data_IF_155134092003
#
_entry.id   IF_155134092003
#
_cell.length_a   1.000
_cell.length_b   1.000
_cell.length_c   1.000
_cell.angle_alpha   90.00
_cell.angle_beta   90.00
_cell.angle_gamma   90.00
#
_symmetry.space_group_name_H-M   'P 1'
#
loop_
_entity.id
_entity.type
_entity.pdbx_description
1 polymer ?
#
# COMPACT_ATOMS: atom_id res chain seq x y z
N UNK A 1 -22.58 21.35 3.83
CA UNK A 1 -21.37 20.94 4.41
C UNK A 1 -20.28 20.92 3.53
N UNK A 2 -19.43 21.09 3.72
CA UNK A 2 -18.17 21.51 2.60
C UNK A 2 -17.32 20.09 2.91
N UNK A 3 -17.17 19.09 2.30
CA UNK A 3 -15.93 17.42 2.57
C UNK A 3 -15.29 17.52 1.29
N UNK A 4 -13.55 17.85 1.86
CA UNK A 4 -12.59 17.41 1.35
C UNK A 4 -12.13 15.96 1.42
N UNK A 5 -12.12 15.60 -0.01
CA UNK A 5 -11.28 14.17 -0.04
C UNK A 5 -9.67 14.02 -0.44
N UNK A 6 -8.80 14.03 0.06
CA UNK A 6 -7.41 14.09 -0.29
C UNK A 6 -6.98 12.46 -0.75
N UNK A 7 -6.07 12.67 -1.37
CA UNK A 7 -4.95 11.68 -1.98
C UNK A 7 -3.61 11.88 -2.28
N UNK A 8 -3.15 11.13 -2.50
CA UNK A 8 -1.53 11.54 -2.38
C UNK A 8 -0.98 12.93 -2.77
N UNK A 9 -1.37 13.21 -4.03
CA UNK A 9 -1.72 14.41 -5.08
C UNK A 9 -1.55 15.50 -4.19
N UNK A 10 -2.45 15.68 -2.97
CA UNK A 10 -1.99 16.49 -1.97
C UNK A 10 -0.95 16.75 -1.41
N UNK A 11 -0.54 15.57 -0.63
CA UNK A 11 0.80 16.28 0.20
C UNK A 11 1.72 16.25 -1.10
N UNK A 12 1.99 15.71 -2.49
CA UNK A 12 2.81 16.08 -3.04
C UNK A 12 2.30 17.45 -4.11
N UNK A 13 1.64 18.17 -3.34
CA UNK A 13 1.08 19.09 -4.30
C UNK A 13 1.75 20.61 -2.75
N UNK A 14 2.39 19.92 -1.86
CA UNK A 14 2.84 20.59 -0.40
C UNK A 14 4.46 20.35 -0.34
N UNK A 15 4.65 19.31 -1.61
CA UNK A 15 6.48 19.15 -1.95
C UNK A 15 6.76 17.95 -0.33
N UNK A 16 5.89 17.63 -0.17
CA UNK A 16 6.44 16.19 0.68
C UNK A 16 6.42 14.91 -0.31
N UNK A 17 7.72 14.21 0.73
CA UNK A 17 8.35 12.97 -0.51
C UNK A 17 7.38 11.76 -0.29
N UNK A 18 6.16 11.73 -0.49
CA UNK A 18 5.34 10.63 -0.69
C UNK A 18 5.02 9.97 -1.86
N UNK A 19 5.88 10.09 -2.74
CA UNK A 19 5.44 8.99 -4.09
C UNK A 19 6.53 7.49 -3.33
N UNK A 20 5.67 6.83 -3.78
CA UNK A 20 6.03 5.42 -4.16
C UNK A 20 7.80 5.25 -4.28
N UNK A 21 7.95 6.02 -5.14
CA UNK A 21 9.40 6.35 -5.50
C UNK A 21 10.37 6.85 -4.63
N UNK A 22 9.99 7.84 -3.97
CA UNK A 22 10.40 8.36 -3.03
C UNK A 22 11.21 7.55 -1.40
N UNK A 23 10.27 6.76 -1.55
CA UNK A 23 10.61 5.76 -0.35
C UNK A 23 10.98 4.78 -0.80
N UNK A 24 10.94 4.08 -1.98
CA UNK A 24 12.22 3.58 -2.38
C UNK A 24 13.67 3.67 -3.01
N UNK A 25 13.57 4.85 -2.72
CA UNK A 25 14.95 5.63 -3.58
C UNK A 25 15.50 6.12 -1.88
N UNK A 26 15.06 6.32 -1.21
CA UNK A 26 15.45 6.77 0.79
C UNK A 26 15.69 5.22 1.10
N UNK A 27 15.39 4.14 1.02
CA UNK A 27 15.47 2.75 1.69
C UNK A 27 16.49 2.61 0.46
N UNK A 28 16.98 2.93 -0.71
CA UNK A 28 18.56 1.82 -1.05
C UNK A 28 19.17 2.93 -1.02
N UNK A 29 19.16 4.27 0.01
CA UNK A 29 20.20 5.31 0.48
C UNK A 29 20.55 4.25 1.79
N UNK A 30 19.39 4.45 2.51
CA UNK A 30 19.91 3.47 3.94
C UNK A 30 20.70 2.00 3.64
N UNK A 31 20.00 1.23 2.94
CA UNK A 31 21.05 0.26 2.76
C UNK A 31 21.86 -0.05 2.04
N UNK A 32 22.48 1.01 1.07
CA UNK A 32 23.59 1.13 1.05
C UNK A 32 24.82 2.22 1.71
N UNK A 33 24.49 2.78 2.90
CA UNK A 33 25.46 3.17 3.91
C UNK A 33 26.29 2.38 4.62
N UNK A 34 27.12 2.41 4.59
CA UNK A 34 28.50 1.56 4.98
C UNK A 34 28.72 1.57 6.72
N UNK A 35 27.83 0.98 7.38
CA UNK A 35 27.71 0.62 8.86
C UNK A 35 28.37 -0.46 9.33
N UNK A 36 29.56 -0.33 8.40
CA UNK A 36 31.44 -1.23 9.41
C UNK A 36 30.67 -3.20 8.71
N UNK A 37 29.60 -3.13 7.96
CA UNK A 37 29.26 -4.81 7.76
C UNK A 37 28.23 -5.12 8.67
N UNK A 38 27.86 -5.85 7.58
CA UNK A 38 26.41 -7.23 8.66
C UNK A 38 27.23 -8.10 9.08
N UNK A 39 26.63 -8.82 10.06
CA UNK A 39 27.05 -10.49 9.90
C UNK A 39 26.76 -11.34 8.58
N UNK A 40 27.74 -11.90 8.60
CA UNK A 40 27.51 -12.89 6.92
C UNK A 40 26.34 -13.56 6.86
N UNK A 41 25.34 -13.39 7.87
CA UNK A 41 24.07 -14.44 7.34
C UNK A 41 22.91 -13.84 8.52
N UNK A 42 22.31 -13.18 7.97
CA UNK A 42 21.11 -12.59 9.00
C UNK A 42 19.94 -13.52 9.43
N UNK A 43 20.18 -14.64 8.56
CA UNK A 43 18.72 -15.79 8.29
C UNK A 43 19.04 -16.78 9.74
N UNK A 44 20.01 -16.23 10.52
CA UNK A 44 20.36 -16.93 11.49
C UNK A 44 18.95 -16.61 13.07
N UNK A 45 18.57 -15.49 12.83
CA UNK A 45 17.93 -15.04 13.51
C UNK A 45 16.73 -14.20 13.46
N UNK A 46 15.23 -14.50 14.05
CA UNK A 46 14.12 -13.24 12.82
C UNK A 46 14.46 -12.38 13.09
N UNK A 47 13.44 -11.03 13.11
CA UNK A 47 13.84 -9.73 12.77
C UNK A 47 13.82 -9.02 14.42
N UNK A 48 12.72 -9.71 14.69
CA UNK A 48 12.62 -9.05 16.23
C UNK A 48 13.88 -9.40 17.12
N UNK A 49 14.26 -10.85 17.15
CA UNK A 49 15.39 -10.87 17.92
C UNK A 49 16.59 -10.33 17.55
N UNK A 50 16.77 -9.78 16.25
CA UNK A 50 17.77 -8.94 16.19
C UNK A 50 17.71 -7.53 16.53
N UNK A 51 16.54 -7.16 16.52
CA UNK A 51 15.99 -5.90 17.17
C UNK A 51 16.10 -5.62 18.59
N UNK A 52 16.28 -6.50 19.22
CA UNK A 52 16.55 -6.32 20.47
C UNK A 52 18.37 -6.67 20.82
N UNK A 53 18.94 -7.67 19.82
CA UNK A 53 20.42 -7.91 20.07
C UNK A 53 20.96 -6.42 19.46
N UNK A 54 20.28 -5.32 18.30
CA UNK A 54 20.74 -4.08 18.42
C UNK A 54 20.85 -3.23 19.18
N UNK A 55 19.83 -3.26 19.79
CA UNK A 55 19.08 -2.38 21.26
C UNK A 55 20.11 -2.73 22.44
N UNK A 56 20.38 -4.21 22.39
CA UNK A 56 21.46 -4.03 23.28
C UNK A 56 22.54 -3.62 23.10
N UNK A 57 23.69 -3.91 21.77
CA UNK A 57 24.43 -3.56 21.83
C UNK A 57 24.88 -1.73 21.19
N UNK A 58 23.66 -0.78 21.13
CA UNK A 58 23.90 -0.20 21.12
C UNK A 58 24.36 0.63 22.93
N UNK A 59 22.77 0.03 23.63
CA UNK A 59 22.66 -0.03 25.06
C UNK A 59 24.57 0.39 25.93
N UNK A 60 25.05 -1.16 25.67
CA UNK A 60 26.03 -1.55 25.89
C UNK A 60 27.24 -0.31 25.61
N UNK A 61 27.08 0.29 24.30
CA UNK A 61 28.19 1.19 23.67
C UNK A 61 27.77 2.61 23.85
N UNK A 62 27.06 3.43 24.46
CA UNK A 62 26.35 4.48 24.22
C UNK A 62 27.27 5.37 24.67
N UNK A 63 28.23 5.02 25.41
CA UNK A 63 29.26 6.68 26.32
C UNK A 63 30.52 6.04 25.00
N UNK A 64 30.56 5.11 24.22
CA UNK A 64 31.25 5.55 22.75
C UNK A 64 30.61 6.10 21.45
N UNK A 65 31.39 6.96 21.36
CA UNK A 65 31.35 7.57 20.25
C UNK A 65 31.86 7.38 18.40
N UNK A 66 31.43 5.85 18.98
CA UNK A 66 32.57 5.04 18.15
C UNK A 66 31.20 4.67 16.69
N UNK A 67 29.83 4.95 16.48
CA UNK A 67 29.40 5.09 15.60
C UNK A 67 28.91 6.38 15.20
N UNK A 68 29.62 6.47 13.68
CA UNK A 68 29.43 7.06 12.81
C UNK A 68 28.85 6.84 11.38
N UNK A 69 27.59 6.45 11.52
CA UNK A 69 26.64 6.22 10.35
C UNK A 69 25.43 6.75 10.28
N UNK A 70 24.99 7.55 10.96
CA UNK A 70 24.29 8.47 11.01
C UNK A 70 23.91 9.07 9.27
N UNK A 71 22.54 9.64 9.29
CA UNK A 71 21.98 9.76 8.31
C UNK A 71 21.31 10.99 8.44
N UNK A 72 22.08 12.16 7.43
CA UNK A 72 21.71 13.40 7.04
C UNK A 72 20.23 13.14 6.03
N UNK A 73 19.53 14.29 6.41
CA UNK A 73 18.37 14.45 4.79
C UNK A 73 19.02 14.32 3.16
N UNK A 74 20.03 15.03 3.07
CA UNK A 74 20.91 15.01 1.71
C UNK A 74 21.17 13.46 1.81
N UNK A 75 21.62 12.85 2.58
CA UNK A 75 22.59 11.00 2.76
C UNK A 75 21.19 10.22 2.58
N UNK A 76 19.60 10.69 3.08
CA UNK A 76 18.67 9.37 3.19
C UNK A 76 18.16 9.65 1.42
N UNK A 77 17.99 11.28 0.96
CA UNK A 77 17.74 11.59 -0.59
C UNK A 77 18.74 11.23 -1.94
N UNK A 78 20.29 10.94 -1.03
CA UNK A 78 21.14 11.28 -2.05
C UNK A 78 20.96 10.15 -3.53
N UNK A 79 20.41 9.42 -3.67
CA UNK A 79 19.87 8.46 -4.78
C UNK A 79 18.38 8.95 -5.30
N UNK A 80 17.58 9.62 -5.03
CA UNK A 80 16.51 10.32 -6.06
C UNK A 80 16.75 10.70 -7.11
N UNK A 81 15.73 9.89 -7.39
CA UNK A 81 15.10 10.19 -8.97
C UNK A 81 14.68 11.56 -10.18
N UNK A 82 13.85 12.55 -8.17
CA UNK A 82 13.09 13.57 -8.93
C UNK A 82 13.59 14.74 -8.09
N UNK A 83 15.31 14.80 -8.47
CA UNK A 83 15.76 15.82 -7.33
C UNK A 83 14.99 17.25 -7.55
N UNK A 84 14.31 17.80 -8.63
CA UNK A 84 13.49 18.87 -8.18
C UNK A 84 12.82 19.07 -7.33
N UNK A 85 12.26 17.99 -7.12
CA UNK A 85 11.04 18.20 -6.44
C UNK A 85 11.66 17.75 -4.50
N UNK A 86 13.09 17.34 -4.89
CA UNK A 86 13.51 17.45 -3.32
C UNK A 86 14.00 18.98 -2.93
N UNK A 87 14.99 19.48 -4.04
CA UNK A 87 15.22 21.08 -3.86
C UNK A 87 14.24 21.98 -3.52
N UNK A 88 12.44 21.10 -4.08
CA UNK A 88 11.50 22.29 -3.51
C UNK A 88 10.94 22.07 -2.29
N UNK A 89 11.69 20.86 -1.96
CA UNK A 89 10.91 20.47 -0.32
C UNK A 89 12.26 21.17 0.64
N UNK A 90 13.73 21.51 0.30
CA UNK A 90 14.68 21.57 0.81
C UNK A 90 14.20 23.33 1.22
N UNK A 91 13.77 24.09 -0.20
CA UNK A 91 13.50 25.28 0.42
C UNK A 91 12.17 25.54 1.14
N UNK A 92 10.89 25.14 1.55
CA UNK A 92 10.27 25.15 2.27
C UNK A 92 9.85 24.24 3.41
N UNK A 93 11.06 23.76 3.85
CA UNK A 93 11.05 22.60 5.10
C UNK A 93 12.45 22.81 6.11
N UNK A 94 12.27 22.44 6.81
CA UNK A 94 13.49 22.68 8.22
C UNK A 94 13.97 20.98 8.06
N UNK A 95 15.13 20.88 6.65
CA UNK A 95 15.75 19.58 6.59
C UNK A 95 17.17 19.16 7.68
N UNK A 96 17.45 19.90 8.83
CA UNK A 96 18.38 20.09 9.50
C UNK A 96 17.63 19.38 10.35
N UNK A 97 16.85 19.04 11.17
CA UNK A 97 15.72 18.20 12.27
C UNK A 97 16.03 16.89 11.34
N UNK A 98 15.76 16.54 10.23
CA UNK A 98 15.70 15.13 9.83
C UNK A 98 17.52 14.32 9.91
N UNK A 99 17.59 13.81 11.24
CA UNK A 99 18.77 13.03 10.88
C UNK A 99 18.59 12.02 11.58
N UNK A 100 18.39 10.71 10.80
CA UNK A 100 18.44 9.71 11.24
C UNK A 100 19.88 9.04 11.97
N UNK A 101 19.34 8.41 13.14
CA UNK A 101 19.94 7.60 14.01
C UNK A 101 20.97 6.46 13.76
N UNK A 102 22.52 6.51 13.95
CA UNK A 102 22.99 5.14 13.53
C UNK A 102 22.21 3.80 14.07
N UNK A 103 21.27 3.81 14.76
CA UNK A 103 20.48 2.93 15.33
C UNK A 103 19.49 2.67 14.59
N UNK A 104 19.10 3.57 14.11
CA UNK A 104 17.75 3.54 13.13
C UNK A 104 18.04 3.14 11.75
N UNK A 105 19.23 3.64 11.48
CA UNK A 105 19.77 3.15 10.18
C UNK A 105 20.46 1.61 10.00
N UNK A 106 20.74 1.15 11.06
CA UNK A 106 20.84 -0.41 11.59
C UNK A 106 20.20 -0.89 11.12
N UNK A 107 19.13 -0.70 11.96
CA UNK A 107 17.77 -1.56 12.42
C UNK A 107 17.02 -1.53 11.00
N UNK A 108 16.53 -0.52 10.62
CA UNK A 108 16.03 -0.10 8.75
C UNK A 108 16.87 -1.30 7.80
N UNK A 109 18.34 -1.02 7.92
CA UNK A 109 19.38 -2.26 7.08
C UNK A 109 18.82 -3.58 7.51
N UNK A 110 18.74 -4.28 8.59
CA UNK A 110 18.27 -5.63 8.43
C UNK A 110 17.07 -5.75 8.47
N UNK A 111 16.24 -4.81 9.02
CA UNK A 111 14.21 -4.97 7.79
C UNK A 111 14.69 -5.08 6.50
N UNK A 112 15.13 -4.60 6.13
CA UNK A 112 15.60 -4.61 4.35
C UNK A 112 15.48 -5.58 3.65
N UNK A 113 16.84 -6.21 4.26
CA UNK A 113 17.81 -7.25 3.97
C UNK A 113 16.56 -8.66 4.12
N UNK A 114 15.98 -8.15 5.60
CA UNK A 114 15.33 -9.87 5.67
C UNK A 114 13.92 -9.94 5.19
N UNK A 115 13.26 -8.61 4.44
CA UNK A 115 11.81 -8.40 3.93
C UNK A 115 12.18 -8.94 2.79
N UNK A 116 11.36 -9.98 2.07
CA UNK A 116 11.08 -10.60 0.71
C UNK A 116 10.10 -10.01 -0.03
N UNK A 117 9.39 -9.08 0.07
CA UNK A 117 8.72 -8.42 -0.47
C UNK A 117 9.41 -6.81 -0.75
N UNK A 118 10.21 -6.30 -0.06
CA UNK A 118 10.98 -5.34 -0.14
C UNK A 118 12.19 -5.73 -1.24
N UNK A 119 12.65 -7.00 -1.12
CA UNK A 119 13.62 -7.08 -2.16
C UNK A 119 12.83 -7.59 -3.26
N UNK A 120 11.53 -7.75 -3.56
CA UNK A 120 11.12 -8.05 -4.64
C UNK A 120 10.77 -6.87 -5.45
N UNK A 121 9.85 -6.11 -4.59
CA UNK A 121 9.15 -4.29 -5.32
C UNK A 121 11.11 -3.55 -5.56
N UNK A 122 12.20 -3.98 -4.74
CA UNK A 122 13.55 -3.47 -5.31
C UNK A 122 14.01 -3.45 -6.70
N UNK A 123 13.92 -5.20 -6.80
CA UNK A 123 14.28 -5.57 -8.37
C UNK A 123 13.30 -5.14 -9.54
N UNK A 124 11.93 -4.46 -8.58
CA UNK A 124 11.01 -3.98 -9.91
C UNK A 124 10.57 -2.25 -9.63
N UNK A 125 11.89 -2.11 -9.24
CA UNK A 125 11.50 -0.50 -8.81
C UNK A 125 11.05 0.47 -9.80
N UNK A 126 11.87 -0.18 -11.05
CA UNK A 126 11.54 0.88 -13.04
C UNK A 126 9.83 0.07 -13.28
N UNK A 127 9.07 -0.94 -12.75
CA UNK A 127 7.94 -1.09 -13.01
C UNK A 127 6.68 -0.53 -12.21
N UNK A 128 7.30 -0.98 -10.69
CA UNK A 128 6.15 0.08 -10.06
C UNK A 128 6.89 2.17 -9.46
N UNK A 129 5.61 2.60 -9.97
CA UNK A 129 5.50 4.10 -10.23
C UNK A 129 4.91 4.72 -9.30
N UNK A 130 3.62 3.52 -8.62
CA UNK A 130 2.63 4.52 -8.24
C UNK A 130 2.57 3.25 -6.72
N UNK A 131 1.23 4.07 -5.68
CA UNK A 131 0.78 2.72 -4.92
C UNK A 131 0.09 1.78 -5.18
N UNK A 132 -0.67 2.05 -6.34
CA UNK A 132 -1.29 1.42 -6.93
C UNK A 132 -0.74 -0.22 -7.96
N UNK A 133 -0.11 0.94 -8.95
CA UNK A 133 1.26 -0.57 -9.39
C UNK A 133 2.23 -1.36 -8.21
N UNK A 134 2.07 -1.21 -7.09
CA UNK A 134 2.86 -2.01 -5.95
C UNK A 134 1.64 -2.92 -5.09
N UNK A 135 0.52 -2.54 -5.42
CA UNK A 135 -0.64 -3.30 -5.10
C UNK A 135 -1.11 -4.66 -6.21
N UNK A 136 -0.87 -3.81 -7.53
CA UNK A 136 -1.12 -4.96 -8.60
C UNK A 136 -0.05 -5.70 -8.89
N UNK A 137 1.19 -5.57 -7.92
CA UNK A 137 2.58 -6.44 -8.03
C UNK A 137 2.46 -7.43 -6.72
N UNK A 138 1.66 -7.21 -5.53
CA UNK A 138 1.18 -7.70 -4.41
C UNK A 138 0.11 -8.93 -5.28
N UNK A 139 -0.60 -8.74 -6.18
CA UNK A 139 -1.86 -8.87 -6.77
C UNK A 139 -1.28 -10.42 -7.54
N UNK A 140 -0.12 -9.88 -8.67
CA UNK A 140 0.65 -10.25 -9.28
C UNK A 140 1.30 -11.88 -8.48
N UNK A 141 1.72 -11.09 -7.45
CA UNK A 141 2.40 -12.59 -6.45
C UNK A 141 1.84 -13.89 -5.49
N UNK A 142 0.35 -13.15 -5.58
CA UNK A 142 -0.24 -14.14 -5.28
C UNK A 142 -1.16 -14.75 -5.91
N UNK A 143 -1.25 -14.62 -7.78
CA UNK A 143 -1.56 -15.31 -8.13
C UNK A 143 -0.79 -16.46 -8.30
N UNK A 144 1.02 -16.16 -8.80
CA UNK A 144 1.68 -17.44 -8.75
C UNK A 144 1.50 -18.04 -8.00
N UNK A 145 1.42 -17.61 -6.53
CA UNK A 145 1.39 -18.35 -5.59
C UNK A 145 0.35 -19.58 -5.16
N UNK A 146 -0.87 -18.82 -5.74
CA UNK A 146 -1.74 -19.68 -5.85
C UNK A 146 -1.59 -20.85 -6.90
N UNK A 147 -1.36 -20.83 -8.00
CA UNK A 147 -0.89 -21.58 -9.22
C UNK A 147 0.37 -22.36 -8.57
N UNK A 148 1.29 -22.36 -7.51
CA UNK A 148 1.86 -23.25 -7.25
C UNK A 148 1.63 -24.07 -6.41
N UNK A 149 0.85 -23.84 -5.29
CA UNK A 149 -0.21 -24.23 -4.25
C UNK A 149 -0.52 -25.46 -4.75
N UNK A 150 -1.86 -25.70 -6.26
CA UNK A 150 -2.51 -25.91 -7.21
C UNK A 150 -1.39 -27.06 -7.22
N UNK A 151 -0.35 -26.30 -8.68
CA UNK A 151 0.69 -27.46 -8.87
C UNK A 151 1.55 -28.42 -8.43
N UNK A 152 1.56 -28.00 -6.89
CA UNK A 152 2.50 -29.12 -5.84
C UNK A 152 1.41 -29.54 -5.08
N UNK A 153 -0.36 -29.25 -4.83
CA UNK A 153 -1.40 -30.31 -4.38
C UNK A 153 -1.81 -31.29 -5.23
N UNK A 154 -1.71 -31.30 -7.01
CA UNK A 154 -1.60 -32.15 -7.48
C UNK A 154 -0.29 -33.28 -7.68
N UNK A 155 0.63 -33.41 -6.75
CA UNK A 155 1.41 -34.35 -6.99
C UNK A 155 1.91 -35.20 -5.46
N UNK A 156 1.03 -36.66 -6.00
CA UNK A 156 0.87 -37.65 -4.99
C UNK A 156 1.77 -38.04 -4.68
N UNK A 157 3.45 -37.75 -5.50
CA UNK A 157 4.46 -38.26 -5.33
C UNK A 157 6.01 -37.75 -5.14
N UNK A 158 6.51 -37.86 -4.07
CA UNK A 158 7.74 -36.86 -4.09
C UNK A 158 8.73 -36.57 -4.86
N UNK A 159 8.73 -37.83 -5.70
CA UNK A 159 9.78 -37.84 -7.58
C UNK A 159 9.04 -36.91 -8.31
N UNK A 160 8.14 -36.59 -8.22
CA UNK A 160 7.71 -35.43 -8.80
C UNK A 160 7.53 -34.07 -8.50
N UNK A 161 7.69 -33.83 -7.44
CA UNK A 161 8.26 -32.38 -6.71
C UNK A 161 9.64 -32.06 -7.41
N UNK A 162 10.53 -32.88 -7.81
CA UNK A 162 12.10 -32.84 -7.90
C UNK A 162 11.99 -32.04 -9.53
N UNK A 163 10.93 -32.85 -10.70
CA UNK A 163 10.71 -32.67 -11.92
C UNK A 163 10.48 -31.14 -12.20
N UNK A 164 9.14 -30.73 -11.03
CA UNK A 164 8.87 -29.81 -11.45
C UNK A 164 9.89 -28.63 -11.12
N UNK A 165 10.76 -28.56 -10.94
CA UNK A 165 11.88 -27.64 -10.69
C UNK A 165 13.05 -27.63 -11.52
N UNK A 166 13.06 -28.60 -12.44
CA UNK A 166 14.27 -29.39 -13.58
C UNK A 166 13.96 -28.60 -14.80
N UNK A 167 15.07 -27.86 -15.22
CA UNK A 167 14.50 -26.88 -16.67
C UNK A 167 15.12 -27.61 -17.87
N UNK A 168 15.07 -28.62 -18.09
CA UNK A 168 15.52 -29.43 -19.48
C UNK A 168 14.97 -30.63 -20.09
N UNK A 169 13.52 -30.90 -19.41
CA UNK A 169 12.57 -32.31 -20.11
C UNK A 169 11.05 -31.48 -20.39
N UNK A 170 10.38 -32.24 -22.14
CA UNK A 170 9.77 -31.99 -22.81
C UNK A 170 8.32 -32.51 -22.56
N UNK A 171 8.07 -33.30 -21.41
CA UNK A 171 6.90 -33.99 -21.21
C UNK A 171 6.88 -34.18 -19.54
N UNK A 172 5.77 -33.12 -19.24
CA UNK A 172 5.41 -32.94 -17.71
C UNK A 172 4.91 -31.41 -17.05
N UNK A 173 3.86 -31.49 -16.04
CA UNK A 173 4.10 -30.45 -15.22
C UNK A 173 5.17 -29.53 -14.65
N UNK A 174 5.88 -28.84 -15.06
CA UNK A 174 7.01 -27.53 -15.34
C UNK A 174 6.37 -25.94 -14.84
N UNK A 175 7.01 -26.15 -13.31
CA UNK A 175 6.96 -24.50 -13.14
C UNK A 175 7.47 -23.78 -13.82
N UNK A 176 6.81 -22.54 -14.46
CA UNK A 176 7.30 -21.55 -15.23
C UNK A 176 8.61 -20.78 -15.01
N UNK A 177 9.31 -20.80 -15.87
CA UNK A 177 10.16 -19.54 -15.68
C UNK A 177 10.46 -18.14 -15.12
N UNK A 178 9.10 -17.93 -15.37
CA UNK A 178 8.74 -16.60 -14.78
C UNK A 178 8.25 -16.40 -13.04
N UNK A 179 7.36 -17.47 -12.99
CA UNK A 179 6.61 -17.85 -11.89
C UNK A 179 7.77 -18.22 -10.59
N UNK A 180 8.91 -19.12 -11.56
CA UNK A 180 9.93 -20.00 -10.17
C UNK A 180 11.21 -18.50 -10.04
N UNK A 181 11.08 -17.57 -10.59
CA UNK A 181 11.74 -16.25 -11.11
C UNK A 181 11.28 -15.45 -9.65
N UNK A 182 10.23 -14.96 -9.69
CA UNK A 182 9.13 -14.80 -8.87
C UNK A 182 8.89 -15.07 -7.18
N UNK A 183 9.03 -16.60 -7.51
CA UNK A 183 9.09 -16.83 -6.09
C UNK A 183 10.18 -17.29 -5.40
N UNK A 184 11.45 -17.60 -6.17
CA UNK A 184 12.79 -17.43 -5.92
C UNK A 184 12.95 -16.12 -4.46
N UNK A 185 12.26 -14.96 -4.73
CA UNK A 185 12.68 -13.78 -3.71
C UNK A 185 11.64 -14.20 -2.16
N UNK A 186 10.55 -14.49 -1.99
CA UNK A 186 9.92 -15.97 -1.03
C UNK A 186 9.99 -17.12 -0.37
N UNK A 187 11.66 -17.21 -1.04
CA UNK A 187 12.33 -18.21 -0.52
C UNK A 187 11.57 -19.73 -0.50
N UNK A 188 10.44 -20.00 -1.44
CA UNK A 188 9.47 -21.24 -1.25
C UNK A 188 10.53 -22.26 -1.81
N UNK A 189 11.69 -22.17 -2.53
CA UNK A 189 12.51 -23.30 -3.05
C UNK A 189 13.66 -22.72 -2.29
N UNK A 190 14.36 -24.19 -2.08
CA UNK A 190 15.95 -24.14 -1.51
C UNK A 190 16.96 -25.34 -2.30
N UNK A 191 17.77 -25.01 -2.05
CA UNK A 191 19.09 -25.78 -2.78
C UNK A 191 19.37 -27.07 -1.81
N UNK A 192 19.26 -28.51 -2.33
CA UNK A 192 19.37 -29.83 -0.94
C UNK A 192 20.05 -30.17 -2.04
N UNK A 193 20.81 -30.50 -0.81
CA UNK A 193 22.43 -31.50 -1.31
C UNK A 193 21.62 -33.57 -1.37
N UNK A 194 21.86 -34.13 -1.77
CA UNK A 194 21.65 -35.54 -1.83
C UNK A 194 22.56 -36.11 -2.42
N UNK A 195 23.09 -37.13 -1.79
CA UNK A 195 23.68 -38.61 -2.24
C UNK A 195 23.63 -39.06 -3.35
N UNK A 196 24.52 -39.33 -4.64
CA UNK A 196 24.32 -40.74 -6.06
C UNK A 196 25.30 -41.46 -5.83
N UNK A 197 25.07 -42.70 -6.03
CA UNK A 197 26.02 -44.14 -5.97
C UNK A 197 26.68 -43.31 -7.22
N UNK A 198 28.08 -43.18 -7.91
CA UNK A 198 28.75 -43.46 -9.01
C UNK A 198 28.56 -44.58 -9.85
N UNK A 199 27.65 -45.27 -10.88
CA UNK A 199 28.30 -46.43 -11.45
C UNK A 199 29.74 -46.87 -11.42
N UNK A 200 29.69 -48.55 -11.67
CA UNK A 200 30.76 -48.40 -11.82
C UNK A 200 31.91 -48.70 -13.58
N UNK A 201 31.03 -48.21 -14.07
CA UNK A 201 31.41 -48.12 -15.78
C UNK A 201 32.00 -46.51 -16.19
N UNK A 202 32.28 -45.55 -15.07
CA UNK A 202 33.14 -44.40 -15.44
C UNK A 202 34.04 -43.90 -14.34
N UNK A 203 34.82 -45.39 -13.99
CA UNK A 203 35.95 -45.10 -13.19
C UNK A 203 36.90 -45.71 -13.76
N UNK A 204 38.14 -44.69 -14.66
CA UNK A 204 39.05 -45.61 -15.40
C UNK A 204 39.82 -46.28 -14.94
N UNK A 205 39.98 -46.67 -13.37
CA UNK A 205 41.02 -46.85 -12.43
C UNK A 205 40.36 -47.99 -11.41
N UNK A 206 40.95 -49.19 -12.06
CA UNK A 206 39.89 -50.61 -11.19
C UNK A 206 39.96 -50.94 -9.96
N UNK A 207 40.15 -49.73 -9.09
CA UNK A 207 40.43 -49.91 -7.54
C UNK A 207 38.55 -49.49 -6.81
N UNK A 208 38.23 -51.03 -7.08
CA UNK A 208 36.48 -50.43 -6.96
C UNK A 208 35.84 -50.27 -5.62
N UNK A 209 36.61 -48.90 -5.32
CA UNK A 209 35.32 -48.25 -3.92
C UNK A 209 34.49 -47.46 -4.96
N UNK A 210 33.15 -47.76 -4.42
CA UNK A 210 31.81 -47.20 -4.37
C UNK A 210 32.23 -45.48 -4.23
N UNK A 211 32.35 -44.10 -4.63
CA UNK A 211 32.48 -43.21 -4.22
C UNK A 211 31.32 -42.47 -4.66
N UNK A 212 30.77 -42.10 -3.52
CA UNK A 212 29.60 -41.16 -3.03
C UNK A 212 29.58 -39.77 -3.70
N UNK A 213 28.80 -39.62 -4.69
CA UNK A 213 28.94 -38.08 -4.73
C UNK A 213 27.54 -37.33 -4.27
N UNK A 214 27.41 -35.94 -4.08
CA UNK A 214 26.89 -34.89 -3.17
C UNK A 214 26.90 -34.17 -4.85
N UNK A 215 25.62 -34.34 -4.86
CA UNK A 215 24.91 -33.53 -5.85
C UNK A 215 23.87 -32.08 -5.13
N UNK A 216 23.70 -31.48 -6.06
CA UNK A 216 22.42 -30.30 -5.34
C UNK A 216 21.24 -30.27 -6.57
N UNK A 217 20.01 -30.00 -5.98
CA UNK A 217 19.34 -29.53 -6.32
C UNK A 217 17.95 -28.87 -5.87
N UNK A 218 17.09 -27.80 -6.92
CA UNK A 218 16.40 -27.67 -6.10
C UNK A 218 14.77 -28.16 -5.58
N UNK A 219 14.47 -27.91 -4.25
CA UNK A 219 13.42 -28.77 -3.75
C UNK A 219 12.67 -27.22 -2.61
N UNK A 220 11.12 -27.89 -2.60
CA UNK A 220 10.54 -27.04 -1.75
C UNK A 220 11.24 -26.62 -0.23
N UNK A 221 11.34 -25.44 0.70
CA UNK A 221 11.91 -25.25 1.33
C UNK A 221 11.05 -25.62 2.50
N UNK A 222 11.84 -26.71 3.38
CA UNK A 222 11.40 -27.34 4.46
C UNK A 222 10.56 -26.45 5.47
N UNK A 223 10.84 -24.95 5.79
CA UNK A 223 9.87 -24.52 6.80
C UNK A 223 8.28 -24.14 6.23
N UNK A 224 8.32 -24.63 4.90
CA UNK A 224 7.04 -24.86 4.38
C UNK A 224 5.94 -26.05 4.60
N UNK A 225 7.26 -27.04 5.09
CA UNK A 225 6.44 -28.59 5.14
C UNK A 225 6.27 -28.77 6.47
N UNK A 226 4.70 -29.50 6.82
CA UNK A 226 4.30 -30.18 8.08
C UNK A 226 5.57 -30.24 8.98
N UNK A 227 5.89 -30.19 10.22
CA UNK A 227 6.90 -30.06 10.99
C UNK A 227 8.06 -29.93 10.65
N UNK A 228 8.27 -29.07 9.57
CA UNK A 228 9.36 -28.70 9.06
C UNK A 228 10.66 -30.06 7.97
N UNK A 229 9.43 -30.75 7.67
CA UNK A 229 9.93 -31.86 6.94
C UNK A 229 9.54 -31.69 5.20
N UNK A 230 10.35 -32.04 4.25
CA UNK A 230 10.04 -32.42 2.89
C UNK A 230 8.50 -33.91 2.64
N UNK A 231 9.18 -34.58 3.64
CA UNK A 231 8.24 -36.16 3.63
C UNK A 231 6.82 -35.51 4.03
N UNK A 232 6.41 -34.73 4.82
CA UNK A 232 5.52 -34.90 5.01
C UNK A 232 4.18 -33.74 4.41
N UNK A 233 4.97 -33.04 3.20
CA UNK A 233 4.17 -32.61 2.48
C UNK A 233 4.23 -31.37 2.68
N UNK A 234 4.10 -30.00 1.66
CA UNK A 234 3.84 -28.71 1.69
C UNK A 234 2.38 -27.95 2.39
N UNK A 235 2.83 -27.27 3.23
CA UNK A 235 1.83 -26.30 3.80
C UNK A 235 1.57 -25.10 3.04
N UNK A 236 0.48 -25.36 2.12
CA UNK A 236 0.17 -23.64 1.85
C UNK A 236 -0.15 -22.79 2.74
N UNK A 237 -1.01 -23.06 3.92
CA UNK A 237 -1.18 -22.41 5.53
C UNK A 237 0.05 -21.57 5.63
N UNK A 238 0.89 -22.31 5.77
CA UNK A 238 2.53 -21.73 6.72
C UNK A 238 3.33 -20.94 5.14
N UNK A 239 2.85 -21.48 4.24
CA UNK A 239 3.38 -20.28 2.84
C UNK A 239 3.21 -18.81 2.46
N UNK A 240 1.32 -18.85 2.86
CA UNK A 240 0.64 -17.76 3.00
C UNK A 240 0.67 -16.77 4.50
N UNK A 241 0.89 -17.66 5.29
CA UNK A 241 1.11 -16.73 6.68
C UNK A 241 2.52 -16.34 6.48
N UNK A 242 3.28 -16.58 5.99
CA UNK A 242 4.89 -16.09 5.95
C UNK A 242 4.92 -15.04 4.98
N UNK A 243 4.18 -15.01 4.14
CA UNK A 243 4.13 -14.06 2.86
C UNK A 243 2.90 -12.82 3.39
N UNK A 244 2.24 -13.26 4.54
CA UNK A 244 1.33 -12.10 5.59
C UNK A 244 2.00 -11.36 6.27
N UNK A 245 3.02 -12.23 7.19
CA UNK A 245 3.83 -11.73 7.85
C UNK A 245 4.80 -10.49 7.25
N UNK A 246 5.73 -10.92 6.06
CA UNK A 246 6.40 -10.35 5.66
C UNK A 246 5.47 -8.98 4.87
N UNK A 247 4.38 -8.73 4.79
CA UNK A 247 3.71 -8.00 4.22
C UNK A 247 3.60 -6.93 5.07
N UNK A 248 3.33 -7.42 6.21
CA UNK A 248 2.88 -6.68 7.78
C UNK A 248 4.53 -5.89 7.76
N UNK A 249 5.49 -6.71 8.12
CA UNK A 249 6.76 -6.21 8.09
C UNK A 249 6.99 -5.35 6.91
N UNK A 250 6.36 -5.24 5.98
CA UNK A 250 6.94 -4.14 4.87
C UNK A 250 6.59 -2.95 5.26
N UNK A 251 4.82 -3.18 5.64
CA UNK A 251 4.11 -2.08 5.81
C UNK A 251 4.69 -0.76 6.95
N UNK A 252 5.36 -2.00 8.53
CA UNK A 252 6.48 -1.47 9.57
C UNK A 252 7.53 -0.57 8.79
N UNK A 253 8.25 -1.27 7.79
CA UNK A 253 9.68 -0.40 7.20
C UNK A 253 8.83 0.79 6.33
N UNK A 254 7.53 0.93 5.82
CA UNK A 254 7.03 2.26 5.62
C UNK A 254 6.36 2.82 6.45
N UNK A 255 6.15 2.98 7.56
CA UNK A 255 5.68 3.43 8.61
C UNK A 255 6.75 4.12 9.41
N UNK A 256 8.06 3.52 9.21
CA UNK A 256 9.15 4.44 9.69
C UNK A 256 9.88 4.92 9.22
N UNK A 257 9.68 4.94 7.83
CA UNK A 257 10.17 6.45 6.59
C UNK A 257 9.12 7.09 6.79
N UNK A 258 7.52 7.29 6.87
CA UNK A 258 6.50 8.22 7.09
C UNK A 258 7.01 8.65 8.49
N UNK A 259 7.23 8.51 9.90
CA UNK A 259 7.49 9.02 10.86
C UNK A 259 9.04 9.60 10.62
N UNK A 260 10.09 8.91 10.65
CA UNK A 260 11.10 9.61 10.94
C UNK A 260 11.44 10.45 9.79
N UNK A 261 10.97 10.35 8.05
CA UNK A 261 11.61 11.39 7.59
C UNK A 261 10.06 12.46 7.12
N UNK A 262 9.30 12.00 6.89
CA UNK A 262 7.73 12.51 6.60
C UNK A 262 7.48 13.56 7.06
N UNK A 263 6.94 12.87 8.64
CA UNK A 263 6.47 13.54 9.86
C UNK A 263 7.79 14.47 10.58
N UNK A 264 8.56 14.32 9.85
CA UNK A 264 9.66 15.47 10.90
C UNK A 264 10.01 16.40 10.15
N UNK A 265 8.98 16.56 8.71
CA UNK A 265 9.36 17.64 7.73
C UNK A 265 8.15 18.85 8.05
N UNK A 266 9.02 19.73 9.09
CA UNK A 266 8.08 21.42 9.44
C UNK A 266 8.55 22.34 8.34
N UNK A 267 7.19 22.61 8.32
CA UNK A 267 7.23 24.12 7.32
C UNK A 267 8.11 25.25 7.79
N UNK A 268 8.94 26.13 6.67
CA UNK A 268 9.73 26.91 7.57
C UNK A 268 9.45 28.13 6.83
N UNK A 269 8.38 28.04 6.02
CA UNK A 269 7.33 29.41 6.03
C UNK A 269 5.97 29.13 5.87
N UNK A 270 5.27 30.20 5.64
CA UNK A 270 4.06 30.11 6.01
C UNK A 270 3.22 29.67 4.49
N UNK A 271 2.27 28.58 4.61
CA UNK A 271 1.53 28.39 3.63
C UNK A 271 0.14 28.66 3.40
N UNK A 272 -0.79 29.39 2.34
CA UNK A 272 -1.10 29.37 2.19
C UNK A 272 -2.70 28.62 0.74
N UNK A 273 -3.71 28.06 0.70
CA UNK A 273 -4.57 27.76 -0.15
C UNK A 273 -4.98 29.56 -1.10
N UNK A 274 -4.47 29.89 -2.33
CA UNK A 274 -5.19 30.75 -2.74
C UNK A 274 -5.91 30.28 -3.97
N UNK A 275 -7.21 30.05 -3.80
CA UNK A 275 -8.36 30.28 -4.69
C UNK A 275 -9.29 31.29 -4.48
N UNK A 276 -9.82 31.49 -5.45
CA UNK A 276 -11.49 32.69 -5.14
C UNK A 276 -12.66 31.38 -5.31
N UNK A 277 -12.02 30.31 -4.76
CA UNK A 277 -13.40 29.04 -5.32
C UNK A 277 -12.69 27.65 -3.76
N UNK A 278 -11.77 28.18 -3.27
CA UNK A 278 -11.41 27.10 -1.99
C UNK A 278 -12.38 27.83 -1.24
N UNK A 279 -12.98 26.65 -0.27
CA UNK A 279 -13.54 26.56 0.88
C UNK A 279 -13.00 25.64 2.12
N UNK A 280 -12.85 26.61 3.12
CA UNK A 280 -12.60 25.39 4.65
C UNK A 280 -13.33 24.43 4.20
N UNK A 281 -12.98 23.13 4.49
CA UNK A 281 -13.67 22.10 4.79
C UNK A 281 -13.96 21.78 5.99
N UNK A 282 -15.54 21.51 6.30
CA UNK A 282 -15.89 20.68 7.84
C UNK A 282 -15.17 19.50 7.96
N UNK A 283 -14.85 18.80 7.03
CA UNK A 283 -14.61 17.14 7.17
C UNK A 283 -13.92 16.75 6.51
N UNK A 284 -12.75 16.14 6.67
CA UNK A 284 -11.75 15.53 5.69
C UNK A 284 -11.76 14.07 5.99
N UNK A 285 -11.55 13.39 4.58
CA UNK A 285 -11.55 11.85 4.30
C UNK A 285 -10.53 11.80 3.88
N UNK A 286 -9.35 10.93 4.34
CA UNK A 286 -7.96 10.99 3.79
C UNK A 286 -7.79 9.45 3.17
N UNK A 287 -6.97 9.52 2.13
CA UNK A 287 -6.62 8.53 1.67
C UNK A 287 -4.89 8.47 1.62
N UNK A 288 -4.32 9.12 2.29
CA UNK A 288 -2.92 9.66 2.75
C UNK A 288 -2.64 8.83 4.17
N UNK A 289 -1.69 8.34 4.21
CA UNK A 289 -1.14 8.24 5.24
C UNK A 289 -1.08 8.80 6.77
N UNK A 290 -0.67 10.15 6.06
CA UNK A 290 0.35 11.58 6.97
C UNK A 290 -1.06 11.94 6.59
N UNK A 291 -1.12 13.25 8.01
CA UNK A 291 -1.71 14.27 8.70
C UNK A 291 -0.99 15.45 7.97
N UNK A 292 -0.83 15.74 6.91
CA UNK A 292 -0.28 17.13 6.08
C UNK A 292 -1.06 18.13 6.55
N UNK A 293 -3.03 17.97 6.06
CA UNK A 293 -3.67 19.05 6.09
C UNK A 293 -3.88 19.42 7.65
N UNK A 294 -4.17 18.68 8.47
CA UNK A 294 -4.22 19.02 10.00
C UNK A 294 -2.57 19.56 10.60
N UNK A 295 -1.83 19.53 10.19
CA UNK A 295 -0.24 19.57 10.93
C UNK A 295 -0.13 21.39 9.96
N UNK A 296 -0.32 21.84 8.54
CA UNK A 296 -0.16 22.84 8.20
C UNK A 296 -1.16 24.29 8.47
N UNK A 297 -2.47 23.39 8.35
CA UNK A 297 -3.56 24.31 8.29
C UNK A 297 -4.48 24.76 9.32
N UNK A 298 -5.75 23.33 9.55
CA UNK A 298 -6.62 23.56 10.72
C UNK A 298 -6.57 22.68 11.35
N UNK A 299 -6.95 22.82 12.15
CA UNK A 299 -7.71 21.66 13.12
C UNK A 299 -9.09 21.46 12.38
N UNK A 300 -9.31 20.06 11.79
CA UNK A 300 -10.51 19.74 11.12
C UNK A 300 -10.74 18.08 11.25
N UNK A 301 -11.97 17.79 11.21
CA UNK A 301 -12.36 16.26 11.81
C UNK A 301 -11.39 15.54 10.49
N UNK A 302 -10.91 14.76 10.61
CA UNK A 302 -9.80 14.09 9.59
C UNK A 302 -10.55 12.17 9.89
N UNK A 303 -11.01 11.38 8.98
CA UNK A 303 -11.19 10.37 8.78
C UNK A 303 -10.07 9.63 8.16
N UNK A 304 -9.35 8.29 8.41
CA UNK A 304 -8.18 7.81 7.51
C UNK A 304 -8.86 7.02 6.84
N UNK A 305 -9.15 6.97 5.74
CA UNK A 305 -10.17 5.68 4.97
C UNK A 305 -8.97 4.38 4.92
N UNK A 306 -7.44 4.80 4.78
CA UNK A 306 -6.49 3.50 4.54
C UNK A 306 -5.43 3.88 5.46
N UNK A 307 -6.65 4.27 6.74
CA UNK A 307 -5.51 4.41 8.53
C UNK A 307 -4.37 5.23 7.92
N UNK A 308 -3.34 5.71 9.08
CA UNK A 308 -2.61 6.40 9.38
C UNK A 308 -0.97 5.82 9.98
N UNK A 309 -0.41 6.59 9.95
CA UNK A 309 1.09 6.55 10.33
C UNK A 309 1.22 6.48 11.83
N UNK A 310 1.98 6.08 12.08
CA UNK A 310 2.55 6.26 14.15
C UNK A 310 2.75 4.87 14.90
N UNK A 311 3.03 5.37 16.51
CA UNK A 311 3.03 4.19 17.24
C UNK A 311 2.08 2.61 16.94
N UNK A 312 0.92 3.22 17.23
CA UNK A 312 -0.12 2.74 16.93
C UNK A 312 -0.90 2.32 15.10
N UNK A 313 0.23 2.46 14.52
CA UNK A 313 0.21 2.46 12.88
C UNK A 313 -1.64 1.40 12.63
N UNK A 314 -2.23 1.39 11.73
CA UNK A 314 -3.26 1.03 11.37
C UNK A 314 -3.19 1.16 9.36
N UNK A 315 -2.44 1.25 8.88
CA UNK A 315 -1.74 1.52 7.26
C UNK A 315 -2.40 -0.02 7.17
N UNK A 316 -3.41 0.41 5.74
CA UNK A 316 -3.99 -0.41 4.84
C UNK A 316 -3.35 -0.48 3.58
N UNK A 317 -2.96 -1.33 2.97
CA UNK A 317 -1.83 -1.83 1.94
C UNK A 317 -1.93 -3.20 1.00
N UNK A 318 -3.59 -3.36 1.07
CA UNK A 318 -3.65 -5.08 0.51
C UNK A 318 -4.42 -4.46 -1.27
N UNK A 319 -4.52 -5.70 -1.66
CA UNK A 319 -4.96 -5.59 -3.17
C UNK A 319 -6.82 -4.91 -2.75
N UNK A 320 -7.29 -4.85 -3.97
CA UNK A 320 -8.70 -4.75 -3.96
C UNK A 320 -9.50 -6.31 -3.90
N UNK A 321 -9.25 -6.75 -4.02
CA UNK A 321 -10.00 -8.30 -4.11
C UNK A 321 -9.13 -9.60 -4.57
N UNK A 322 -9.55 -10.93 -3.78
CA UNK A 322 -8.49 -11.91 -4.45
C UNK A 322 -9.93 -12.92 -5.52
N UNK A 323 -9.02 -12.79 -6.76
CA UNK A 323 -9.69 -13.40 -7.84
C UNK A 323 -9.80 -14.84 -7.96
N UNK A 324 -8.75 -15.49 -7.40
CA UNK A 324 -8.05 -16.64 -7.51
C UNK A 324 -9.21 -17.79 -6.11
N UNK A 325 -9.74 -18.93 -7.06
CA UNK A 325 -10.66 -19.69 -5.90
C UNK A 325 -9.85 -20.54 -4.78
N UNK A 326 -8.90 -20.91 -5.10
CA UNK A 326 -7.56 -21.36 -4.50
C UNK A 326 -7.47 -20.51 -3.14
N UNK A 327 -6.87 -19.28 -3.26
CA UNK A 327 -7.06 -18.27 -2.14
C UNK A 327 -7.81 -17.91 -1.40
N UNK A 328 -9.34 -18.09 -2.35
CA UNK A 328 -10.12 -17.73 -1.16
C UNK A 328 -11.19 -19.43 -0.69
N UNK A 329 -10.29 -20.37 -0.72
CA UNK A 329 -10.76 -21.65 -0.08
C UNK A 329 -9.67 -21.94 0.91
N UNK A 330 -8.27 -21.21 0.62
CA UNK A 330 -7.46 -21.19 1.91
C UNK A 330 -7.96 -19.93 2.75
N UNK A 331 -8.55 -18.80 2.65
CA UNK A 331 -9.01 -17.99 3.30
C UNK A 331 -8.35 -16.58 3.06
N UNK A 332 -7.30 -16.73 2.17
CA UNK A 332 -6.05 -15.44 2.45
C UNK A 332 -6.89 -14.03 1.92
N UNK A 333 -7.64 -13.51 2.94
CA UNK A 333 -8.20 -13.05 2.91
C UNK A 333 -7.29 -11.57 3.87
N UNK A 334 -6.26 -11.97 4.49
CA UNK A 334 -5.08 -11.13 4.82
C UNK A 334 -4.47 -10.25 4.06
N UNK A 335 -4.68 -10.20 2.66
CA UNK A 335 -3.77 -9.81 1.78
C UNK A 335 -4.94 -8.65 0.51
N UNK A 336 -6.61 -8.37 1.56
CA UNK A 336 -7.25 -7.81 0.92
C UNK A 336 -7.52 -6.54 1.97
N UNK A 337 -7.48 -4.95 0.88
CA UNK A 337 -7.92 -4.17 1.70
C UNK A 337 -9.44 -4.11 2.55
N UNK A 338 -10.27 -4.48 2.78
CA UNK A 338 -11.69 -4.31 3.28
C UNK A 338 -11.53 -5.78 4.39
N UNK A 339 -10.43 -6.54 4.46
CA UNK A 339 -9.97 -7.51 5.45
C UNK A 339 -9.15 -6.34 6.67
N UNK A 340 -8.13 -5.74 6.09
CA UNK A 340 -7.44 -4.94 6.58
C UNK A 340 -8.30 -3.92 7.07
N UNK A 341 -9.38 -3.17 6.75
CA UNK A 341 -9.64 -2.48 7.57
C UNK A 341 -10.66 -2.45 8.53
N UNK A 342 -11.41 -4.09 8.57
CA UNK A 342 -12.11 -4.50 9.32
C UNK A 342 -11.08 -5.30 10.64
N UNK A 343 -9.56 -5.60 10.35
CA UNK A 343 -8.98 -6.04 11.09
C UNK A 343 -7.96 -5.17 12.18
N UNK A 344 -7.42 -4.03 11.35
CA UNK A 344 -7.57 -2.71 12.27
C UNK A 344 -7.55 -1.74 12.68
N UNK A 345 -9.45 -2.01 12.40
CA UNK A 345 -10.59 -0.74 12.69
C UNK A 345 -10.22 0.51 11.95
N UNK A 346 -9.91 0.60 10.76
CA UNK A 346 -9.93 1.55 10.07
C UNK A 346 -11.53 1.74 9.37
N UNK A 347 -11.23 3.17 9.30
CA UNK A 347 -12.74 3.75 8.84
C UNK A 347 -13.62 2.44 7.82
N UNK A 348 -14.42 2.37 8.02
CA UNK A 348 -15.22 1.22 7.31
C UNK A 348 -16.72 2.12 6.90
N UNK A 349 -16.90 3.08 7.92
CA UNK A 349 -18.55 3.82 8.10
C UNK A 349 -18.38 5.07 6.51
N UNK A 350 -17.64 4.89 5.47
CA UNK A 350 -17.57 6.45 4.86
C UNK A 350 -18.84 6.50 4.22
N UNK A 351 -19.10 7.90 4.91
CA UNK A 351 -20.29 8.30 4.45
C UNK A 351 -21.95 7.10 4.72
N UNK A 352 -21.80 6.67 5.29
CA UNK A 352 -23.05 5.42 6.10
C UNK A 352 -24.29 6.43 6.84
N UNK A 353 -23.80 7.29 7.46
CA UNK A 353 -24.31 8.44 8.17
C UNK A 353 -25.49 8.66 7.13
N UNK A 354 -24.95 9.44 5.68
CA UNK A 354 -25.78 9.70 4.33
C UNK A 354 -26.50 8.94 4.24
N UNK A 355 -26.13 7.68 3.51
CA UNK A 355 -26.70 6.39 3.51
C UNK A 355 -27.49 6.17 4.18
N UNK A 356 -27.89 5.73 5.47
CA UNK A 356 -28.63 5.89 6.46
C UNK A 356 -30.17 7.09 6.39
N UNK A 357 -29.58 8.06 6.01
CA UNK A 357 -30.48 9.04 6.04
C UNK A 357 -31.60 9.26 4.53
N UNK A 358 -30.77 8.61 3.53
CA UNK A 358 -31.55 8.62 2.49
C UNK A 358 -32.51 7.48 2.46
N UNK A 359 -31.59 6.25 3.12
CA UNK A 359 -32.97 5.02 3.29
C UNK A 359 -33.90 5.41 4.37
N UNK A 360 -33.67 6.19 5.11
CA UNK A 360 -34.87 6.75 6.12
C UNK A 360 -35.91 7.48 5.14
N UNK A 361 -35.23 8.47 4.32
CA UNK A 361 -36.34 9.34 3.54
C UNK A 361 -37.38 8.63 2.90
N UNK A 362 -36.15 7.40 2.18
CA UNK A 362 -36.99 6.20 1.17
C UNK A 362 -38.71 5.67 2.08
N UNK A 363 -38.22 4.71 2.36
CA UNK A 363 -39.27 4.67 3.58
C UNK A 363 -40.60 5.45 3.96
N UNK A 364 -39.86 6.57 4.43
CA UNK A 364 -40.82 7.46 4.85
C UNK A 364 -42.03 7.73 3.55
N UNK A 365 -41.76 7.90 2.43
CA UNK A 365 -41.80 8.43 1.05
C UNK A 365 -42.82 7.38 0.59
N UNK A 366 -42.58 5.51 0.62
CA UNK A 366 -43.36 5.02 0.45
C UNK A 366 -44.55 4.77 1.90
N UNK A 367 -44.11 4.77 2.72
CA UNK A 367 -45.38 4.81 4.13
C UNK A 367 -46.39 5.69 3.49
N UNK A 368 -45.80 7.27 2.99
CA UNK A 368 -46.60 8.28 2.74
C UNK A 368 -47.57 8.24 1.38
N UNK A 369 -46.94 7.56 0.40
CA UNK A 369 -47.47 6.78 -0.65
C UNK A 369 -48.70 5.57 -0.55
N UNK A 370 -48.26 4.69 0.61
CA UNK A 370 -49.32 3.84 0.94
C UNK A 370 -50.41 4.56 1.54
N UNK A 371 -50.05 5.55 2.46
CA UNK A 371 -51.45 6.18 2.95
C UNK A 371 -52.36 7.13 2.58
N UNK A 372 -51.67 8.26 1.53
CA UNK A 372 -52.69 9.08 1.04
C UNK A 372 -52.85 8.43 -0.89
N UNK A 373 -54.04 7.33 -0.38
CA UNK A 373 -54.72 6.99 -1.98
C UNK A 373 -55.94 7.68 -2.03
N UNK A 374 -56.25 8.89 -1.49
CA UNK A 374 -57.24 9.23 -1.35
C UNK A 374 -57.52 11.39 -1.43
N UNK A 375 -56.24 12.06 -2.06
CA UNK A 375 -57.18 13.54 -2.40
C UNK A 375 -54.85 14.27 -3.03
N UNK A 376 -55.58 15.05 -4.30
CA UNK A 376 -54.55 15.48 -4.88
C UNK A 376 -53.99 16.60 -4.06
N UNK A 377 -54.46 17.23 -3.42
CA UNK A 377 -54.40 18.61 -2.60
C UNK A 377 -53.37 18.79 -1.13
N UNK A 378 -53.00 16.91 -0.55
CA UNK A 378 -52.93 16.98 0.53
C UNK A 378 -51.05 16.63 -0.40
N UNK A 379 -51.24 15.82 -1.04
CA UNK A 379 -49.96 15.77 -1.93
C UNK A 379 -48.90 17.27 -2.12
N UNK A 380 -49.33 17.90 -3.18
CA UNK A 380 -48.56 19.11 -2.99
C UNK A 380 -48.01 20.23 -1.99
N UNK A 381 -48.83 20.00 -0.64
CA UNK A 381 -48.56 20.35 0.42
C UNK A 381 -47.92 19.59 1.09
N UNK A 382 -47.54 18.13 1.14
CA UNK A 382 -46.44 17.10 1.69
C UNK A 382 -44.75 17.58 0.82
N UNK A 383 -45.30 17.23 -0.43
CA UNK A 383 -43.96 17.58 -1.18
C UNK A 383 -42.79 18.90 -0.60
N UNK A 384 -43.66 20.21 -0.55
CA UNK A 384 -42.88 20.96 -0.25
C UNK A 384 -41.98 21.13 1.47
N UNK A 385 -43.05 20.16 2.03
CA UNK A 385 -42.43 19.83 3.10
C UNK A 385 -41.33 19.20 3.36
N UNK A 386 -41.76 18.10 2.55
CA UNK A 386 -40.24 16.95 2.34
C UNK A 386 -39.33 17.20 1.40
N UNK A 387 -39.17 18.88 0.77
CA UNK A 387 -38.19 19.08 -0.36
C UNK A 387 -36.80 19.21 1.12
N UNK A 388 -36.78 19.68 2.19
CA UNK A 388 -36.09 20.12 2.97
C UNK A 388 -35.04 18.95 3.34
N UNK A 389 -36.40 18.15 3.76
CA UNK A 389 -35.52 16.65 3.91
C UNK A 389 -34.91 15.56 3.43
N UNK A 390 -35.13 15.84 2.05
CA UNK A 390 -34.61 15.07 0.87
C UNK A 390 -33.12 16.02 -0.06
N UNK A 391 -32.85 17.14 0.49
CA UNK A 391 -31.48 17.69 0.44
C UNK A 391 -30.50 17.33 1.87
N UNK A 392 -29.60 16.35 1.39
CA UNK A 392 -28.16 16.36 2.21
C UNK A 392 -27.08 17.75 2.14
N UNK A 393 -26.72 18.66 0.96
CA UNK A 393 -26.42 19.80 1.11
C UNK A 393 -24.84 19.88 1.34
N UNK A 394 -24.95 18.65 0.47
CA UNK A 394 -23.13 18.17 0.51
C UNK A 394 -22.25 18.39 -0.62
N UNK A 395 -21.06 19.55 -0.52
CA UNK A 395 -19.84 19.78 -1.71
C UNK A 395 -18.52 19.36 -1.23
N UNK A 396 -18.76 18.25 -2.12
CA UNK A 396 -17.52 17.25 -2.01
C UNK A 396 -16.17 17.87 -3.37
N UNK A 397 -15.08 17.86 -2.28
CA UNK A 397 -14.01 18.28 -2.69
C UNK A 397 -12.84 17.24 -2.73
N UNK A 398 -12.02 16.94 -4.54
CA UNK A 398 -11.63 15.78 -4.41
C UNK A 398 -9.93 16.36 -4.67
N UNK A 399 -9.21 16.44 -3.32
CA UNK A 399 -7.87 16.53 -4.54
C UNK A 399 -6.67 15.95 -4.04
N UNK A 400 -6.57 15.43 -5.58
CA UNK A 400 -5.09 14.60 -5.36
C UNK A 400 -5.18 12.65 -5.33
N UNK A 401 -6.50 12.36 -5.37
CA UNK A 401 -6.77 11.35 -5.51
C UNK A 401 -6.47 10.71 -6.86
N UNK A 402 -6.75 9.31 -7.44
CA UNK A 402 -6.31 8.82 -8.58
C UNK A 402 -7.86 8.32 -8.55
N UNK A 403 -9.11 8.12 -8.08
CA UNK A 403 -9.87 7.93 -8.43
C UNK A 403 -10.02 6.85 -8.69
N UNK A 404 -8.79 5.80 -8.74
CA UNK A 404 -8.59 4.39 -9.23
C UNK A 404 -9.74 3.32 -9.12
N UNK A 405 -9.64 2.17 -9.63
CA UNK A 405 -10.61 0.96 -9.30
C UNK A 405 -10.24 0.16 -8.30
N UNK A 406 -9.38 0.43 -7.79
CA UNK A 406 -8.72 0.48 -6.62
C UNK A 406 -9.25 0.48 -5.08
N UNK A 407 -10.15 1.60 -5.30
CA UNK A 407 -10.83 2.49 -4.28
C UNK A 407 -12.24 2.67 -4.87
N UNK A 408 -12.42 2.07 -5.66
CA UNK A 408 -14.21 1.59 -6.44
C UNK A 408 -15.37 1.41 -5.13
N UNK A 409 -15.15 1.32 -4.31
CA UNK A 409 -16.36 1.21 -3.76
C UNK A 409 -16.54 2.50 -2.67
N UNK A 410 -15.60 3.46 -2.18
CA UNK A 410 -15.46 4.62 -2.14
C UNK A 410 -16.92 5.57 -3.14
N UNK A 411 -16.41 5.24 -4.18
CA UNK A 411 -16.71 6.36 -5.37
C UNK A 411 -18.43 6.02 -6.09
N UNK A 412 -18.30 4.34 -5.69
CA UNK A 412 -19.13 4.01 -6.08
C UNK A 412 -20.52 4.84 -5.08
N UNK A 413 -20.14 4.63 -3.44
CA UNK A 413 -21.08 4.64 -2.48
C UNK A 413 -20.77 6.69 -2.71
N UNK A 414 -20.33 7.11 -2.79
CA UNK A 414 -20.27 8.96 -3.15
C UNK A 414 -21.02 9.27 -4.39
N UNK A 415 -20.97 8.57 -5.71
CA UNK A 415 -21.76 9.01 -6.28
C UNK A 415 -23.26 8.38 -6.49
N UNK A 416 -23.71 7.38 -5.62
CA UNK A 416 -24.85 6.79 -5.08
C UNK A 416 -25.91 7.51 -4.67
N UNK A 417 -24.88 8.86 -4.00
CA UNK A 417 -25.94 9.87 -3.08
C UNK A 417 -27.37 10.41 -4.15
N UNK A 418 -26.66 10.39 -5.29
CA UNK A 418 -27.67 11.62 -6.38
C UNK A 418 -28.47 10.56 -7.22
N UNK A 419 -28.48 9.73 -7.35
CA UNK A 419 -29.20 8.21 -7.97
C UNK A 419 -30.07 8.03 -8.08
N UNK A 420 -31.17 8.24 -7.26
CA UNK A 420 -32.59 8.40 -7.35
C UNK A 420 -33.47 10.10 -7.32
N UNK A 421 -33.15 10.99 -7.00
CA UNK A 421 -33.24 12.14 -7.10
C UNK A 421 -31.86 13.15 -6.80
N UNK A 422 -31.97 14.56 -7.18
CA UNK A 422 -31.11 15.33 -6.87
C UNK A 422 -31.26 16.02 -5.57
N UNK A 423 -30.03 15.35 -4.89
CA UNK A 423 -30.15 16.10 -3.26
C UNK A 423 -29.62 16.72 -2.83
N UNK A 424 -29.07 17.73 -3.74
CA UNK A 424 -28.12 18.32 -3.90
C UNK A 424 -26.54 18.26 -3.16
N UNK A 425 -26.12 16.95 -3.63
CA UNK A 425 -24.66 16.79 -3.84
C UNK A 425 -23.97 17.26 -5.11
N UNK A 426 -22.69 17.82 -4.55
CA UNK A 426 -22.05 18.75 -5.71
C UNK A 426 -20.46 17.94 -5.49
N UNK A 427 -20.35 17.46 -6.86
CA UNK A 427 -18.72 16.77 -6.44
C UNK A 427 -17.59 17.98 -7.21
N UNK A 428 -16.63 18.28 -6.89
CA UNK A 428 -15.83 19.13 -7.48
C UNK A 428 -14.24 18.31 -7.68
N UNK A 429 -13.85 17.80 -8.92
CA UNK A 429 -12.52 17.31 -8.72
C UNK A 429 -11.38 18.13 -9.19
N UNK A 430 -10.44 18.10 -8.26
CA UNK A 430 -9.19 19.41 -8.54
C UNK A 430 -7.93 18.36 -9.46
N UNK A 431 -7.58 18.86 -10.47
CA UNK A 431 -6.49 18.42 -11.86
C UNK A 431 -5.56 19.00 -11.81
N UNK A 432 -3.79 18.97 -11.77
CA UNK A 432 -2.65 19.46 -11.91
C UNK A 432 -3.12 19.77 -13.14
N UNK A 433 -3.10 18.71 -14.25
CA UNK A 433 -2.94 19.14 -15.49
C UNK A 433 -3.86 18.25 -16.77
N UNK A 434 -4.00 18.54 -18.10
CA UNK A 434 -4.75 17.87 -18.90
C UNK A 434 -4.43 16.33 -18.71
N UNK A 435 -3.62 15.80 -18.71
CA UNK A 435 -3.12 14.50 -18.68
C UNK A 435 -3.75 13.79 -17.30
N UNK A 436 -3.43 14.10 -16.39
CA UNK A 436 -4.08 13.90 -15.03
C UNK A 436 -6.07 14.47 -15.32
N UNK A 437 -6.66 14.84 -16.12
CA UNK A 437 -7.96 15.47 -16.18
C UNK A 437 -8.16 14.49 -17.20
N UNK A 438 -7.70 13.64 -18.08
CA UNK A 438 -7.91 12.68 -18.88
C UNK A 438 -8.57 11.57 -17.91
N UNK A 439 -7.06 11.22 -16.97
CA UNK A 439 -6.88 9.90 -16.69
C UNK A 439 -7.58 9.64 -15.71
N UNK A 440 -8.15 10.56 -14.58
CA UNK A 440 -9.61 10.58 -13.70
C UNK A 440 -10.79 10.66 -14.69
N UNK A 441 -11.26 11.17 -15.45
CA UNK A 441 -12.27 11.03 -16.27
C UNK A 441 -12.53 9.85 -16.90
N UNK A 442 -10.94 8.71 -17.06
CA UNK A 442 -11.16 7.51 -17.65
C UNK A 442 -11.50 6.43 -16.26
N UNK A 443 -10.82 6.46 -15.36
CA UNK A 443 -10.67 5.95 -14.48
C UNK A 443 -12.38 6.00 -13.65
N UNK A 444 -13.22 7.12 -13.80
CA UNK A 444 -14.72 7.24 -13.50
C UNK A 444 -15.46 6.81 -14.47
N UNK A 445 -15.33 6.70 -15.55
CA UNK A 445 -15.78 6.28 -16.57
C UNK A 445 -15.73 4.31 -16.54
N UNK A 446 -14.51 4.00 -16.21
CA UNK A 446 -13.99 2.72 -15.92
C UNK A 446 -15.08 1.64 -14.65
N UNK A 447 -15.90 2.80 -13.93
CA UNK A 447 -16.24 2.55 -12.22
C UNK A 447 -17.41 2.87 -12.60
N UNK A 448 -17.63 3.91 -13.39
CA UNK A 448 -19.21 4.53 -12.95
C UNK A 448 -20.30 4.53 -13.97
N UNK A 449 -19.12 4.15 -15.32
CA UNK A 449 -19.64 3.63 -16.64
C UNK A 449 -20.32 5.31 -17.18
N UNK A 450 -20.51 5.15 -19.01
CA UNK A 450 -20.62 6.22 -19.65
C UNK A 450 -21.79 7.18 -19.19
N UNK A 451 -23.15 6.24 -18.88
CA UNK A 451 -24.35 7.23 -18.64
C UNK A 451 -24.28 7.70 -17.14
N UNK A 452 -23.84 7.82 -16.38
CA UNK A 452 -23.80 7.81 -15.06
C UNK A 452 -23.37 8.95 -14.79
N UNK A 453 -21.51 9.12 -15.36
CA UNK A 453 -21.01 10.47 -15.62
C UNK A 453 -21.47 11.42 -16.57
N UNK A 454 -21.95 11.10 -17.63
CA UNK A 454 -22.61 11.71 -18.60
C UNK A 454 -24.45 12.80 -17.76
N UNK A 455 -24.90 11.93 -16.87
CA UNK A 455 -25.84 12.68 -16.36
C UNK A 455 -25.04 13.46 -14.92
N UNK A 456 -24.36 13.18 -14.44
CA UNK A 456 -23.96 14.01 -12.89
C UNK A 456 -23.03 15.42 -13.80
N UNK A 457 -22.05 15.10 -14.48
CA UNK A 457 -21.92 16.51 -15.66
C UNK A 457 -22.84 17.53 -16.40
N UNK A 458 -23.97 16.81 -17.26
CA UNK A 458 -24.97 17.50 -17.64
C UNK A 458 -25.94 18.58 -16.26
N UNK A 459 -25.55 17.94 -15.37
CA UNK A 459 -26.80 18.19 -14.21
C UNK A 459 -25.79 19.26 -13.48
N UNK A 460 -24.71 19.52 -13.58
CA UNK A 460 -23.29 20.14 -13.08
C UNK A 460 -23.07 19.75 -11.96
N UNK A 461 -24.01 18.66 -11.18
CA UNK A 461 -23.37 17.59 -10.41
C UNK A 461 -22.00 17.34 -10.34
N UNK A 462 -21.05 16.85 -11.28
CA UNK A 462 -19.86 16.69 -11.46
C UNK A 462 -19.15 18.06 -11.91
N UNK A 463 -18.22 18.35 -11.25
CA UNK A 463 -17.12 19.65 -12.20
C UNK A 463 -15.68 19.22 -11.93
N UNK A 464 -14.77 19.20 -13.26
CA UNK A 464 -13.92 19.35 -12.95
C UNK A 464 -13.06 20.88 -13.14
N UNK A 465 -12.19 20.84 -11.98
CA UNK A 465 -11.37 22.41 -11.40
C UNK A 465 -9.77 22.19 -11.83
N UNK A 466 -9.13 23.08 -11.83
CA UNK A 466 -7.41 23.31 -12.21
C UNK A 466 -7.45 23.11 -10.83
N UNK A 467 -6.19 22.58 -10.09
CA UNK A 467 -5.45 22.35 -8.55
C UNK A 467 -5.54 23.80 -8.14
N UNK A 468 -6.22 24.27 -6.57
CA UNK A 468 -6.22 25.80 -5.80
C UNK A 468 -4.91 25.66 -5.84
N UNK A 469 -4.42 27.26 -6.30
CA UNK A 469 -2.76 27.27 -5.86
C UNK A 469 -2.26 27.58 -4.71
N UNK A 470 -1.46 26.43 -3.97
CA UNK A 470 -0.74 26.64 -3.13
C UNK A 470 0.21 28.03 -3.14
N UNK A 471 0.43 28.72 -2.03
CA UNK A 471 1.76 30.02 -1.90
C UNK A 471 2.22 29.75 -0.80
N UNK A 472 3.80 29.50 -1.22
CA UNK A 472 4.59 29.34 -0.03
C UNK A 472 5.13 30.64 0.26
N UNK A 473 4.89 31.38 1.61
CA UNK A 473 5.47 32.44 1.49
C UNK A 473 7.13 32.71 1.94
N UNK A 474 7.31 33.88 2.47
CA UNK A 474 8.66 34.35 2.90
C UNK A 474 8.99 33.25 3.94
N UNK A 475 10.54 32.99 3.75
CA UNK A 475 10.91 32.13 4.56
C UNK A 475 11.42 32.56 5.78
N UNK A 476 10.91 31.93 6.96
CA UNK A 476 10.72 32.52 8.87
C UNK A 476 12.29 31.93 8.88
N UNK A 477 13.45 32.93 8.99
CA UNK A 477 14.56 32.49 9.39
C UNK A 477 14.75 32.24 10.60
N UNK A 478 15.66 31.51 11.09
CA UNK A 478 15.53 31.16 12.60
C UNK A 478 15.97 32.44 13.82
N UNK A 479 15.57 33.81 13.51
CA UNK A 479 16.24 35.04 14.59
C UNK A 479 14.91 35.31 15.26
N UNK A 480 13.36 34.60 15.11
CA UNK A 480 12.52 34.99 16.00
C UNK A 480 12.06 34.07 16.59
N UNK A 481 12.89 33.42 17.70
CA UNK A 481 12.48 32.99 18.66
C UNK A 481 12.51 33.41 20.43
#
# INVERSE_FOLDING_TARGET
MNILIVGNGFDLSHYLPTKYDHFMDVMAAIEGKNTGGKVPNLKIHTVHEWMDILDEMFLKNKNSNSFKFEMSFDELFSKIRDIKFIEKAKEYYFIDEINLSAKDVLKIQYKLELNCWYQYFKNHVKEVKTWIDFEQKIEEVLIIAARFIVDIENFHIIENLHQYFVKNKKDGLKIRNRDSKILNFFNVVKLEEYETLRPRSLLKDGSGKETTVINERENINPKFCYGGKIINGFSPELFLDFLYEQLESFIEIFNLYLELVVNKLLLNCEVEIKSPNWVCPDKIYSFNYTNTYQRIYESVDVEYLHGSHGEEQNIVLGIDELKDECLKKLKAYGFTKYHQKLFKDTDYLFLDIYKKQIKEHLLELEKHKARNFTNLESERLSLSRTDHLRSLALNFYIWGHSLDVSDKDYILDLFSLNDEIDRNVRVTIYYFDQNAKFALLNNLLAILEKDKVEQWMKNKWLQFKSNPKIKFGEIISEKTA
#
